data_IF_071164406662
#
_entry.id   IF_071164406662
#
_cell.length_a   1.000
_cell.length_b   1.000
_cell.length_c   1.000
_cell.angle_alpha   90.00
_cell.angle_beta   90.00
_cell.angle_gamma   90.00
#
_symmetry.space_group_name_H-M   'P 1'
#
loop_
_entity.id
_entity.type
_entity.pdbx_description
1 polymer ?
#
# COMPACT_ATOMS: atom_id res chain seq x y z
N UNK A 1 36.55 -51.19 21.67
CA UNK A 1 36.59 -49.87 22.52
C UNK A 1 36.15 -48.43 21.67
N UNK A 2 36.65 -48.74 20.91
CA UNK A 2 36.57 -47.18 19.86
C UNK A 2 35.76 -47.30 18.95
N UNK A 3 34.82 -48.35 18.63
CA UNK A 3 33.68 -48.31 17.54
C UNK A 3 32.40 -47.74 18.09
N UNK A 4 32.54 -48.27 20.05
CA UNK A 4 31.42 -47.62 20.36
C UNK A 4 31.16 -46.00 20.75
N UNK A 5 32.49 -45.16 21.06
CA UNK A 5 32.44 -44.39 20.88
C UNK A 5 32.29 -43.39 19.59
N UNK A 6 32.33 -43.47 18.57
CA UNK A 6 31.63 -43.16 17.25
C UNK A 6 30.46 -43.35 16.81
N UNK A 7 30.04 -44.19 17.56
CA UNK A 7 28.03 -44.52 17.56
C UNK A 7 27.70 -43.22 18.35
N UNK A 8 28.33 -43.05 19.53
CA UNK A 8 27.53 -42.71 20.69
C UNK A 8 27.75 -40.17 19.98
N UNK A 9 28.64 -40.65 19.36
CA UNK A 9 29.33 -39.29 18.78
C UNK A 9 28.66 -38.80 17.34
N UNK A 10 28.38 -40.32 16.56
CA UNK A 10 27.04 -40.03 15.48
C UNK A 10 26.27 -39.62 15.92
N UNK A 11 25.18 -39.79 17.04
CA UNK A 11 23.83 -39.87 17.34
C UNK A 11 23.76 -38.18 18.06
N UNK A 12 24.86 -38.08 18.81
CA UNK A 12 24.72 -36.98 19.57
C UNK A 12 24.88 -35.48 18.63
N UNK A 13 25.59 -35.61 17.46
CA UNK A 13 25.82 -35.03 16.00
C UNK A 13 24.73 -34.95 14.95
N UNK A 14 23.99 -36.11 15.11
CA UNK A 14 22.75 -36.31 14.29
C UNK A 14 21.08 -35.87 14.96
N UNK A 15 21.23 -35.94 16.85
CA UNK A 15 20.38 -35.14 17.70
C UNK A 15 20.18 -33.38 17.38
N UNK A 16 21.81 -32.79 17.14
CA UNK A 16 22.05 -31.79 17.13
C UNK A 16 21.34 -31.13 15.88
N UNK A 17 21.92 -31.71 14.81
CA UNK A 17 21.39 -31.00 13.19
C UNK A 17 19.75 -31.07 13.25
N UNK A 18 19.05 -32.59 13.95
CA UNK A 18 17.44 -32.07 13.94
C UNK A 18 16.86 -31.28 15.04
N UNK A 19 17.72 -30.78 15.63
CA UNK A 19 17.46 -29.21 16.51
C UNK A 19 17.75 -27.95 15.88
N UNK A 20 18.87 -28.19 15.11
CA UNK A 20 19.18 -26.74 14.71
C UNK A 20 17.96 -26.78 13.07
N UNK A 21 18.24 -27.56 12.50
CA UNK A 21 16.95 -27.79 11.36
C UNK A 21 15.58 -27.60 11.91
N UNK A 22 15.15 -28.06 13.04
CA UNK A 22 13.72 -27.09 13.65
C UNK A 22 13.61 -26.05 14.16
N UNK A 23 15.02 -25.22 14.49
CA UNK A 23 14.76 -24.08 14.67
C UNK A 23 15.30 -23.18 13.52
N UNK A 24 15.65 -23.71 12.65
CA UNK A 24 15.68 -23.04 11.06
C UNK A 24 14.34 -22.89 10.94
N UNK A 25 13.83 -23.79 10.86
CA UNK A 25 12.19 -23.69 10.41
C UNK A 25 11.28 -23.27 11.41
N UNK A 26 11.50 -23.01 12.59
CA UNK A 26 10.78 -22.10 13.50
C UNK A 26 11.15 -20.41 13.26
N UNK A 27 12.04 -20.22 12.63
CA UNK A 27 12.12 -19.03 11.88
C UNK A 27 11.11 -18.28 11.12
N UNK A 28 10.13 -19.26 9.90
CA UNK A 28 9.00 -18.80 9.27
C UNK A 28 8.38 -18.60 9.63
N UNK A 29 7.61 -17.76 10.78
CA UNK A 29 6.38 -17.50 11.54
C UNK A 29 5.61 -16.52 10.25
N UNK A 30 4.77 -17.11 9.55
CA UNK A 30 4.37 -16.16 8.90
C UNK A 30 2.59 -15.64 9.58
N UNK A 31 2.55 -14.63 10.19
CA UNK A 31 1.30 -14.88 10.84
C UNK A 31 0.41 -13.95 9.80
N UNK A 32 -0.65 -14.08 9.51
CA UNK A 32 -1.51 -13.91 8.52
C UNK A 32 -2.22 -12.40 8.92
N UNK A 33 -1.61 -11.18 8.49
CA UNK A 33 -2.18 -10.05 8.89
C UNK A 33 -3.44 -9.39 9.43
N UNK A 34 -4.85 -10.34 8.72
CA UNK A 34 -6.10 -10.51 8.92
C UNK A 34 -6.71 -11.56 9.63
N UNK A 35 -5.43 -12.09 10.53
CA UNK A 35 -5.95 -13.61 11.45
C UNK A 35 -7.30 -12.73 12.41
N UNK A 36 -7.92 -13.58 12.56
CA UNK A 36 -9.07 -13.37 13.69
C UNK A 36 -8.32 -13.05 15.13
N UNK A 37 -7.16 -14.37 14.92
CA UNK A 37 -6.52 -14.25 16.37
C UNK A 37 -5.97 -12.95 16.82
N UNK A 38 -5.73 -12.57 15.79
CA UNK A 38 -4.99 -11.19 15.74
C UNK A 38 -5.56 -9.32 16.48
N UNK A 39 -6.94 -9.85 16.36
CA UNK A 39 -7.89 -8.44 16.70
C UNK A 39 -8.11 -7.70 15.78
N UNK A 40 -7.07 -7.87 14.68
CA UNK A 40 -6.42 -6.49 13.58
C UNK A 40 -7.90 -5.93 12.91
N UNK A 41 -8.44 -7.09 12.51
CA UNK A 41 -10.01 -6.72 11.38
C UNK A 41 -10.68 -5.59 12.75
N UNK A 42 -10.86 -6.06 13.99
CA UNK A 42 -12.00 -5.17 14.86
C UNK A 42 -11.11 -3.75 15.41
N UNK A 43 -9.77 -3.72 15.42
CA UNK A 43 -9.02 -2.66 15.51
C UNK A 43 -8.89 -1.95 14.27
N UNK A 44 -8.98 -2.54 13.12
CA UNK A 44 -9.08 -1.57 12.00
C UNK A 44 -10.36 -0.68 11.28
N UNK A 45 -11.69 -1.58 11.80
CA UNK A 45 -13.11 -0.86 12.23
C UNK A 45 -13.02 0.41 12.95
N UNK A 46 -12.41 0.48 13.76
CA UNK A 46 -12.25 1.75 15.34
C UNK A 46 -11.34 3.14 14.51
N UNK A 47 -10.55 2.66 13.14
CA UNK A 47 -10.25 4.14 12.46
C UNK A 47 -10.92 5.04 12.36
N UNK A 48 -10.16 6.05 12.72
CA UNK A 48 -11.63 7.47 11.91
C UNK A 48 -10.13 8.01 11.17
N UNK A 49 -10.79 8.67 9.65
CA UNK A 49 -10.14 8.69 8.91
C UNK A 49 -10.72 10.46 8.69
N UNK A 50 -9.86 11.42 8.80
CA UNK A 50 -10.24 13.16 8.96
C UNK A 50 -10.73 13.27 7.30
N UNK A 51 -11.44 14.51 7.50
CA UNK A 51 -12.10 15.00 6.04
C UNK A 51 -11.02 15.13 5.04
N UNK A 52 -11.10 15.43 3.80
CA UNK A 52 -10.58 15.33 3.08
C UNK A 52 -11.00 17.20 2.67
N UNK A 53 -10.02 17.88 1.79
CA UNK A 53 -9.76 18.98 1.74
C UNK A 53 -10.29 18.80 -0.04
N UNK A 54 -9.84 18.18 -0.56
CA UNK A 54 -9.58 18.39 -2.17
C UNK A 54 -9.97 16.84 -3.12
N UNK A 55 -10.34 16.96 -4.12
CA UNK A 55 -10.79 15.35 -4.85
C UNK A 55 -10.10 14.45 -4.63
N UNK A 56 -8.61 14.19 -4.78
CA UNK A 56 -7.97 13.16 -4.52
C UNK A 56 -7.31 12.55 -3.24
N UNK A 57 -7.34 13.37 -2.16
CA UNK A 57 -7.27 13.09 -0.97
C UNK A 57 -8.82 12.26 -0.54
N UNK A 58 -9.90 12.74 -0.98
CA UNK A 58 -11.22 12.07 -0.92
C UNK A 58 -11.07 11.19 -1.27
N UNK A 59 -11.12 10.77 -3.19
CA UNK A 59 -10.49 9.19 -3.50
C UNK A 59 -10.38 8.47 -3.09
N UNK A 60 -8.71 8.92 -1.87
CA UNK A 60 -8.24 8.08 -1.15
C UNK A 60 -8.83 7.39 -0.02
N UNK A 61 -9.32 8.96 0.36
CA UNK A 61 -10.24 8.43 1.87
C UNK A 61 -11.15 7.48 1.62
N UNK A 62 -11.98 7.65 1.05
CA UNK A 62 -13.17 7.20 0.33
C UNK A 62 -12.89 5.39 0.06
N UNK A 63 -11.93 4.93 -0.62
CA UNK A 63 -11.15 3.80 -0.45
C UNK A 63 -10.83 3.23 0.92
N UNK A 64 -10.13 4.05 1.58
CA UNK A 64 -9.44 3.88 2.93
C UNK A 64 -10.81 3.05 4.03
N UNK A 65 -11.87 4.10 3.61
CA UNK A 65 -13.22 3.99 4.14
C UNK A 65 -14.16 2.58 4.02
N UNK A 66 -13.83 2.05 2.46
CA UNK A 66 -14.06 1.47 2.47
C UNK A 66 -13.91 0.10 2.83
N UNK A 67 -12.25 -0.50 2.66
CA UNK A 67 -11.38 -0.78 3.02
C UNK A 67 -11.70 -1.33 4.55
N UNK A 68 -12.16 0.16 5.76
CA UNK A 68 -12.18 -0.64 6.94
C UNK A 68 -13.76 -0.65 7.18
N UNK A 69 -14.74 -0.53 6.36
CA UNK A 69 -15.66 -0.88 7.10
C UNK A 69 -16.66 -1.04 6.61
N UNK A 70 -16.47 -2.10 4.92
CA UNK A 70 -17.10 -2.75 4.19
C UNK A 70 -18.46 -1.70 3.95
N UNK A 71 -18.70 -0.42 3.53
CA UNK A 71 -19.37 0.21 3.88
C UNK A 71 -20.87 0.28 5.17
N UNK A 72 -20.34 -0.60 5.98
CA UNK A 72 -21.07 -0.20 7.06
C UNK A 72 -21.56 1.28 7.97
N UNK A 73 -20.94 2.13 6.99
CA UNK A 73 -20.93 3.17 7.67
C UNK A 73 -19.58 3.88 8.58
N UNK A 74 -19.45 5.40 9.07
CA UNK A 74 -18.59 5.52 10.32
C UNK A 74 -18.87 4.76 11.34
N UNK A 75 -17.36 4.77 12.04
CA UNK A 75 -17.28 3.99 13.29
C UNK A 75 -17.96 4.43 14.16
N UNK A 76 -18.69 3.47 15.05
CA UNK A 76 -19.79 3.95 16.41
C UNK A 76 -18.56 4.61 17.64
N UNK A 77 -17.30 3.81 17.41
CA UNK A 77 -15.80 4.33 18.48
C UNK A 77 -14.89 4.44 17.90
N UNK A 78 -14.04 5.65 18.09
CA UNK A 78 -13.23 6.17 17.91
C UNK A 78 -11.59 5.41 18.55
N UNK A 79 -10.97 4.85 18.29
CA UNK A 79 -9.68 4.57 19.17
C UNK A 79 -8.18 5.14 18.45
N UNK A 80 -8.28 5.37 17.33
CA UNK A 80 -7.36 5.99 16.58
C UNK A 80 -7.55 6.69 15.63
N UNK A 81 -6.85 7.76 15.01
CA UNK A 81 -7.13 8.63 14.07
C UNK A 81 -6.19 8.29 12.86
N UNK A 82 -6.86 8.57 11.67
CA UNK A 82 -6.10 8.28 10.50
C UNK A 82 -5.64 10.42 9.77
N UNK A 83 -4.69 11.29 10.12
CA UNK A 83 -4.64 11.90 9.09
C UNK A 83 -4.33 11.80 7.52
N UNK A 84 -5.21 12.08 6.60
CA UNK A 84 -4.00 12.00 5.60
C UNK A 84 -3.94 13.26 4.29
N UNK A 85 -2.67 13.22 3.83
CA UNK A 85 -2.75 14.45 3.23
C UNK A 85 -2.02 13.37 1.35
N UNK A 86 -3.17 13.68 0.15
CA UNK A 86 -2.76 13.44 -0.85
C UNK A 86 -2.02 14.36 -2.04
N UNK A 87 -1.11 14.29 -2.54
CA UNK A 87 -0.47 14.89 -3.79
C UNK A 87 -0.40 14.07 -4.78
N UNK A 88 -1.26 14.37 -6.30
CA UNK A 88 -1.58 13.72 -7.74
C UNK A 88 -0.59 14.76 -8.96
N UNK A 89 0.36 14.28 -9.81
CA UNK A 89 0.82 15.07 -10.59
C UNK A 89 0.82 14.06 -12.08
N UNK A 90 -0.29 14.38 -13.08
CA UNK A 90 0.06 13.57 -14.22
C UNK A 90 1.22 14.08 -15.50
N UNK A 91 2.05 13.25 -15.63
CA UNK A 91 2.87 13.65 -16.48
C UNK A 91 2.74 13.02 -18.41
N UNK A 92 3.01 13.49 -19.03
CA UNK A 92 3.12 12.47 -20.39
C UNK A 92 4.57 12.52 -20.61
N UNK A 93 4.63 11.05 -21.23
CA UNK A 93 6.39 11.13 -21.46
C UNK A 93 5.93 11.40 -23.63
N UNK A 94 5.57 12.50 -23.98
CA UNK A 94 5.35 12.85 -25.21
C UNK A 94 7.12 13.43 -25.51
N UNK A 95 7.61 12.69 -26.42
CA UNK A 95 9.11 12.89 -27.24
C UNK A 95 8.94 13.70 -28.03
N UNK A 96 9.24 15.25 -27.73
CA UNK A 96 9.26 16.60 -28.55
C UNK A 96 10.47 16.47 -29.25
N UNK A 97 11.18 16.06 -28.97
CA UNK A 97 12.69 16.57 -29.48
C UNK A 97 13.31 15.54 -30.64
N UNK A 98 12.47 14.98 -31.08
CA UNK A 98 12.22 14.48 -32.39
C UNK A 98 11.13 15.39 -33.41
N UNK A 99 12.35 16.23 -34.38
CA UNK A 99 11.60 17.14 -35.26
C UNK A 99 10.68 16.47 -36.27
N UNK A 100 10.50 15.23 -36.76
CA UNK A 100 9.74 14.33 -36.79
C UNK A 100 8.22 13.56 -36.13
N UNK A 101 8.07 14.00 -35.15
CA UNK A 101 6.85 13.73 -33.96
C UNK A 101 6.28 14.83 -33.48
N UNK A 102 7.06 15.75 -33.63
CA UNK A 102 6.34 17.66 -33.06
C UNK A 102 5.21 17.52 -33.54
N UNK A 103 4.02 17.84 -32.77
CA UNK A 103 2.43 18.01 -33.14
C UNK A 103 1.99 18.87 -34.24
N UNK A 104 3.20 19.51 -34.77
CA UNK A 104 2.97 20.08 -35.73
C UNK A 104 3.15 19.24 -37.37
N UNK A 105 4.40 18.55 -37.42
CA UNK A 105 4.76 17.29 -38.12
C UNK A 105 4.66 15.85 -38.20
N UNK A 106 3.67 15.41 -37.07
CA UNK A 106 3.52 14.10 -36.85
C UNK A 106 2.04 13.99 -37.15
N UNK A 107 1.86 12.65 -38.21
CA UNK A 107 0.42 12.27 -38.39
C UNK A 107 -0.17 11.14 -38.01
N UNK A 108 0.23 11.48 -36.51
CA UNK A 108 0.42 10.16 -35.26
C UNK A 108 -1.07 10.92 -34.99
N UNK A 109 -2.17 9.96 -34.83
CA UNK A 109 -3.40 10.21 -34.37
C UNK A 109 -3.53 8.91 -33.11
N UNK A 110 -2.51 8.57 -32.55
CA UNK A 110 -2.58 7.60 -30.99
C UNK A 110 -2.53 8.27 -30.29
N UNK A 111 -3.00 7.54 -28.64
CA UNK A 111 -2.21 8.58 -27.73
C UNK A 111 -1.35 8.31 -27.53
N UNK A 112 -0.58 9.43 -26.37
CA UNK A 112 0.59 9.10 -25.86
C UNK A 112 0.52 8.83 -24.49
N UNK A 113 1.94 8.09 -24.55
CA UNK A 113 2.17 7.46 -23.14
C UNK A 113 2.43 8.28 -22.14
N UNK A 114 1.57 8.25 -20.89
CA UNK A 114 1.79 9.30 -19.76
C UNK A 114 2.01 8.43 -18.23
N UNK A 115 2.38 8.74 -17.50
CA UNK A 115 1.60 8.35 -15.76
C UNK A 115 0.83 9.59 -15.33
N UNK A 116 0.35 8.82 -13.96
CA UNK A 116 -0.19 9.66 -13.13
C UNK A 116 0.65 9.01 -11.59
N UNK A 117 1.47 10.34 -11.08
CA UNK A 117 2.10 9.89 -9.90
C UNK A 117 1.42 10.42 -8.67
N UNK A 118 0.82 9.11 -7.60
CA UNK A 118 0.45 10.16 -6.44
C UNK A 118 1.04 9.61 -5.43
N UNK A 119 1.33 10.37 -4.54
CA UNK A 119 1.93 10.46 -2.71
C UNK A 119 1.03 11.17 -1.83
N UNK A 120 1.17 9.85 -1.20
CA UNK A 120 0.44 10.04 0.21
C UNK A 120 0.97 9.76 1.33
N UNK A 121 0.85 11.08 2.29
CA UNK A 121 1.23 11.47 3.39
C UNK A 121 0.36 11.17 4.35
N UNK A 122 0.77 10.13 5.16
CA UNK A 122 -0.40 9.47 6.56
C UNK A 122 0.11 9.53 8.02
N UNK A 123 -0.50 9.90 9.02
CA UNK A 123 0.08 9.79 10.16
C UNK A 123 -1.23 9.07 11.18
N UNK A 124 -0.96 8.13 11.65
CA UNK A 124 -1.74 7.21 12.85
C UNK A 124 -1.44 7.82 14.15
N UNK A 125 -2.40 8.32 15.03
CA UNK A 125 -2.39 8.78 16.10
C UNK A 125 -3.14 7.56 17.06
N UNK A 126 -3.11 7.16 18.23
CA UNK A 126 -3.99 6.77 19.31
C UNK A 126 -5.04 7.69 19.84
N UNK A 127 -5.54 7.60 20.35
CA UNK A 127 -6.64 8.62 20.54
C UNK A 127 -6.29 8.98 22.15
N UNK A 128 -6.41 7.82 22.83
CA UNK A 128 -6.24 7.70 24.04
C UNK A 128 -5.60 8.76 24.84
N UNK A 129 -3.97 8.45 24.01
CA UNK A 129 -2.60 9.12 24.76
C UNK A 129 -2.37 10.45 23.52
N UNK A 130 -2.59 10.47 22.50
CA UNK A 130 -2.34 11.17 21.77
C UNK A 130 -0.88 10.46 21.01
N UNK A 131 -0.94 9.21 21.48
CA UNK A 131 0.62 8.84 20.54
C UNK A 131 0.25 8.90 19.35
N UNK A 132 2.10 9.06 18.79
CA UNK A 132 1.77 8.78 17.23
C UNK A 132 2.37 7.41 16.88
N UNK A 133 1.60 6.38 16.62
CA UNK A 133 2.30 4.93 16.27
C UNK A 133 2.68 4.76 15.01
N UNK A 134 2.56 5.56 13.97
CA UNK A 134 3.16 5.68 12.63
C UNK A 134 3.15 6.79 11.57
N UNK A 135 4.18 6.88 11.11
CA UNK A 135 4.39 8.56 9.91
C UNK A 135 4.70 8.03 9.00
N UNK A 136 4.45 7.90 7.74
CA UNK A 136 4.67 7.57 6.55
C UNK A 136 4.42 8.38 5.33
N UNK A 137 5.55 7.98 4.33
CA UNK A 137 5.04 8.34 2.57
C UNK A 137 4.96 7.37 1.87
N UNK A 138 3.76 7.37 0.82
CA UNK A 138 3.86 6.36 0.41
C UNK A 138 3.30 7.18 -1.55
N UNK A 139 4.01 5.87 -2.26
CA UNK A 139 3.77 6.74 -3.74
C UNK A 139 3.91 5.60 -4.56
N UNK A 140 2.92 5.96 -5.44
CA UNK A 140 2.33 5.14 -6.46
C UNK A 140 1.92 5.87 -7.76
N UNK A 141 2.35 4.79 -9.13
CA UNK A 141 2.22 5.16 -10.21
C UNK A 141 1.31 4.78 -11.19
N UNK A 142 0.08 5.11 -11.93
CA UNK A 142 -0.74 4.23 -12.96
C UNK A 142 -0.43 4.80 -13.80
N UNK A 143 -0.23 3.99 -14.94
CA UNK A 143 0.27 4.20 -16.38
C UNK A 143 -1.41 4.69 -17.20
N UNK A 144 -0.72 5.61 -18.08
CA UNK A 144 -2.09 6.39 -19.01
C UNK A 144 -1.87 6.48 -20.59
N UNK A 145 -2.75 6.14 -20.98
CA UNK A 145 -2.47 6.83 -22.63
C UNK A 145 -3.30 8.21 -22.66
N UNK A 146 -2.70 8.94 -23.14
CA UNK A 146 -3.60 10.13 -23.41
C UNK A 146 -3.52 10.76 -24.63
N UNK A 147 -4.68 10.32 -25.46
CA UNK A 147 -5.29 11.47 -26.30
C UNK A 147 -4.79 12.35 -26.56
N UNK A 148 -5.27 13.27 -28.17
CA UNK A 148 -4.99 14.23 -28.48
C UNK A 148 -6.39 15.33 -28.22
N UNK A 149 -7.40 15.00 -27.73
CA UNK A 149 -8.15 15.84 -27.08
C UNK A 149 -8.59 15.67 -26.30
N UNK A 150 -8.62 17.23 -25.68
CA UNK A 150 -8.45 17.10 -24.64
C UNK A 150 -9.05 17.41 -23.75
N UNK A 151 -10.40 16.72 -23.73
CA UNK A 151 -11.62 16.79 -22.76
C UNK A 151 -11.24 15.04 -22.51
N UNK A 152 -10.98 14.44 -23.83
CA UNK A 152 -11.06 12.61 -23.41
C UNK A 152 -9.45 12.35 -22.56
N UNK A 153 -8.45 13.61 -22.73
CA UNK A 153 -7.25 13.78 -22.02
C UNK A 153 -7.28 13.87 -20.55
N UNK A 154 -8.39 14.80 -20.27
CA UNK A 154 -8.76 14.80 -18.90
C UNK A 154 -9.57 13.65 -18.33
N UNK A 155 -10.01 12.95 -19.20
CA UNK A 155 -10.69 12.06 -18.51
C UNK A 155 -9.96 10.52 -18.49
N UNK A 156 -9.07 10.41 -18.89
CA UNK A 156 -8.25 9.45 -19.26
C UNK A 156 -7.06 9.94 -17.83
N UNK A 157 -6.57 11.48 -17.67
CA UNK A 157 -6.31 11.64 -16.15
C UNK A 157 -7.10 10.97 -15.17
N UNK A 158 -8.03 11.57 -15.25
CA UNK A 158 -9.07 11.22 -13.43
C UNK A 158 -9.42 9.68 -13.70
N UNK A 159 -9.34 8.78 -14.45
CA UNK A 159 -9.06 7.43 -14.87
C UNK A 159 -7.91 7.05 -13.88
N UNK A 160 -6.97 7.59 -14.28
CA UNK A 160 -5.70 7.16 -13.70
C UNK A 160 -5.53 7.39 -11.98
N UNK A 161 -5.63 8.99 -11.87
CA UNK A 161 -6.12 9.37 -10.40
C UNK A 161 -6.87 8.43 -9.75
N UNK A 162 -7.92 7.72 -9.99
CA UNK A 162 -8.61 6.53 -9.47
C UNK A 162 -8.25 5.39 -9.22
N UNK A 163 -7.25 4.82 -9.88
CA UNK A 163 -6.71 3.77 -10.31
C UNK A 163 -5.56 3.65 -9.52
N UNK A 164 -4.51 5.10 -8.80
CA UNK A 164 -3.62 5.59 -8.10
C UNK A 164 -4.50 5.64 -6.67
N UNK A 165 -5.80 6.20 -6.64
CA UNK A 165 -5.87 6.22 -5.12
C UNK A 165 -6.25 4.87 -5.18
N UNK A 166 -6.85 3.77 -5.57
CA UNK A 166 -7.29 2.64 -4.44
C UNK A 166 -5.85 2.14 -4.59
N UNK A 167 -4.92 2.12 -5.45
CA UNK A 167 -3.19 1.30 -5.12
C UNK A 167 -3.04 1.85 -3.62
N UNK A 168 -2.57 3.05 -3.74
CA UNK A 168 -2.85 4.22 -2.56
C UNK A 168 -3.24 3.55 -1.25
N UNK A 169 -4.64 3.19 -1.54
CA UNK A 169 -5.65 3.38 -0.17
C UNK A 169 -5.36 1.58 0.21
N UNK A 170 -4.67 0.65 -0.82
CA UNK A 170 -4.57 -0.45 -0.41
C UNK A 170 -3.14 -0.89 0.28
N UNK A 171 -2.24 -0.20 0.02
CA UNK A 171 -0.81 0.10 0.79
C UNK A 171 -1.09 0.63 2.02
N UNK A 172 -1.85 2.28 2.16
CA UNK A 172 -2.12 2.48 3.16
C UNK A 172 -2.69 1.71 4.44
N UNK A 173 -3.81 0.97 4.06
CA UNK A 173 -4.72 -0.01 4.51
C UNK A 173 -4.23 -0.82 4.97
N UNK A 174 -3.15 -1.51 4.60
CA UNK A 174 -1.92 -2.98 4.78
C UNK A 174 -0.68 -2.12 5.96
N UNK A 175 -0.36 -1.09 5.74
CA UNK A 175 0.40 -0.43 6.96
C UNK A 175 -0.36 0.07 8.26
N UNK A 176 -1.78 0.21 8.25
CA UNK A 176 -2.48 0.26 8.95
C UNK A 176 -2.80 -0.85 9.89
N UNK A 177 -2.96 -1.51 8.96
CA UNK A 177 -3.47 -3.28 9.52
C UNK A 177 -1.95 -3.42 10.74
N UNK A 178 -0.41 -3.60 9.72
CA UNK A 178 0.27 -3.90 10.28
C UNK A 178 1.11 -3.24 11.61
N UNK A 179 0.66 -1.70 11.30
CA UNK A 179 0.70 -1.31 12.76
C UNK A 179 -0.37 -1.42 14.23
N UNK A 180 -1.37 -2.09 13.41
CA UNK A 180 -2.58 -2.07 14.78
C UNK A 180 -2.07 -3.55 15.03
N UNK A 181 -1.93 -4.73 14.71
CA UNK A 181 -1.52 -5.75 14.67
C UNK A 181 -0.35 -6.27 15.52
N UNK A 182 0.51 -5.65 15.60
CA UNK A 182 1.55 -5.34 16.74
C UNK A 182 0.93 -5.12 18.33
#
# INVERSE_FOLDING_TARGET
MLSDAYSKWGRIAAAISVVLLAGALAGCQVRPLYSQASGTREKFETVNFTAASDRVTQEVRNQLVFLAYGGAGAPKTKEYEVKLTVKSSATSTEVTDDTSLSVSKNNYDGPYPGRVSMTGKYVITRISDGQVLRAATRTVTAMLDLPQQEFAKIRAIRDGENRAARELAEIISTDIAATLGR
#
